data_IF_192388553068
#
_entry.id   IF_192388553068
#
_cell.length_a   1.000
_cell.length_b   1.000
_cell.length_c   1.000
_cell.angle_alpha   90.00
_cell.angle_beta   90.00
_cell.angle_gamma   90.00
#
_symmetry.space_group_name_H-M   'P 1'
#
loop_
_entity.id
_entity.type
_entity.pdbx_description
1 polymer ?
#
# COMPACT_ATOMS: atom_id res chain seq x y z
N UNK A 1 -7.67 3.17 3.70
CA UNK A 1 -6.71 4.74 4.58
C UNK A 1 -8.09 5.17 4.99
N UNK A 2 -8.74 6.23 4.23
CA UNK A 2 -9.25 7.25 4.83
C UNK A 2 -10.39 6.62 5.91
N UNK A 3 -10.84 5.83 5.86
CA UNK A 3 -11.59 5.30 6.92
C UNK A 3 -11.20 5.10 8.01
N UNK A 4 -9.97 4.75 8.24
CA UNK A 4 -9.59 4.33 9.87
C UNK A 4 -9.21 5.84 10.66
N UNK A 5 -8.46 6.78 9.49
CA UNK A 5 -8.42 8.29 10.20
C UNK A 5 -9.64 9.02 10.86
N UNK A 6 -10.88 8.85 10.36
CA UNK A 6 -12.30 9.27 10.15
C UNK A 6 -12.68 8.59 11.64
N UNK A 7 -12.52 7.58 11.71
CA UNK A 7 -12.99 6.31 12.51
C UNK A 7 -12.54 6.64 13.77
N UNK A 8 -11.10 7.11 13.80
CA UNK A 8 -10.20 7.62 14.87
C UNK A 8 -10.55 8.68 15.52
N UNK A 9 -10.73 10.08 14.49
CA UNK A 9 -11.24 10.98 14.66
C UNK A 9 -12.56 11.26 15.40
N UNK A 10 -13.48 10.43 14.90
CA UNK A 10 -14.92 10.35 14.99
C UNK A 10 -15.10 9.94 17.07
N UNK A 11 -14.29 8.70 16.78
CA UNK A 11 -14.29 8.36 18.55
C UNK A 11 -12.79 9.29 19.43
N UNK A 12 -12.29 10.18 19.06
CA UNK A 12 -11.86 11.11 19.92
C UNK A 12 -12.77 12.10 19.92
N UNK A 13 -13.69 12.69 19.09
CA UNK A 13 -14.32 13.92 19.08
C UNK A 13 -15.83 12.91 19.85
N UNK A 14 -16.38 12.25 19.55
CA UNK A 14 -17.15 11.41 20.48
C UNK A 14 -18.64 11.89 19.64
N UNK A 15 -18.66 12.67 18.69
CA UNK A 15 -19.83 13.00 17.79
C UNK A 15 -20.41 12.13 16.31
N UNK A 16 -20.90 10.97 16.29
CA UNK A 16 -21.36 10.75 15.45
C UNK A 16 -22.82 10.79 14.88
N UNK A 17 -22.87 11.58 13.51
CA UNK A 17 -24.69 12.24 12.81
C UNK A 17 -24.07 11.13 11.83
N UNK A 18 -25.54 11.04 11.51
CA UNK A 18 -25.81 10.58 9.76
C UNK A 18 -25.01 11.71 8.95
N UNK A 19 -25.35 12.79 8.79
CA UNK A 19 -24.75 13.51 7.87
C UNK A 19 -22.94 13.57 7.68
N UNK A 20 -22.32 13.35 9.11
CA UNK A 20 -20.85 13.05 9.21
C UNK A 20 -20.60 11.21 8.20
N UNK A 21 -21.58 10.78 8.75
CA UNK A 21 -21.48 8.96 7.88
C UNK A 21 -21.51 9.53 6.32
N UNK A 22 -22.85 9.78 5.92
CA UNK A 22 -22.92 10.33 4.55
C UNK A 22 -21.79 10.84 4.05
N UNK A 23 -21.07 11.96 4.81
CA UNK A 23 -19.81 12.93 3.96
C UNK A 23 -19.10 11.85 3.67
N UNK A 24 -18.64 10.86 5.06
CA UNK A 24 -17.68 10.48 4.59
C UNK A 24 -17.61 8.89 3.97
N UNK A 25 -18.63 8.50 3.51
CA UNK A 25 -19.04 7.23 2.66
C UNK A 25 -18.71 8.25 1.41
N UNK A 26 -19.45 9.13 0.67
CA UNK A 26 -19.06 9.81 -0.08
C UNK A 26 -17.96 10.01 -0.44
N UNK A 27 -16.98 10.94 0.35
CA UNK A 27 -15.66 11.25 -0.12
C UNK A 27 -14.77 10.03 -0.28
N UNK A 28 -14.82 8.86 0.90
CA UNK A 28 -14.18 7.46 0.92
C UNK A 28 -14.37 7.05 -0.67
N UNK A 29 -15.82 7.23 -1.22
CA UNK A 29 -16.09 6.26 -2.52
C UNK A 29 -15.48 7.42 -3.71
N UNK A 30 -15.79 8.96 -3.60
CA UNK A 30 -15.17 9.39 -4.61
C UNK A 30 -13.59 9.68 -4.54
N UNK A 31 -12.69 9.48 -3.64
CA UNK A 31 -11.05 9.81 -3.62
C UNK A 31 -10.96 8.16 -3.97
N UNK A 32 -11.47 7.11 -3.48
CA UNK A 32 -11.16 5.74 -3.94
C UNK A 32 -11.52 5.26 -5.26
N UNK A 33 -12.91 5.56 -5.53
CA UNK A 33 -13.01 5.23 -6.87
C UNK A 33 -13.06 5.67 -8.14
N UNK A 34 -12.75 6.97 -7.86
CA UNK A 34 -12.62 8.09 -8.98
C UNK A 34 -10.96 8.91 -9.14
N UNK A 35 -11.02 9.69 -8.33
CA UNK A 35 -9.58 10.48 -7.67
C UNK A 35 -8.60 9.45 -8.49
N UNK A 36 -8.67 8.84 -7.21
CA UNK A 36 -7.34 7.70 -6.99
C UNK A 36 -7.10 6.22 -8.04
N UNK A 37 -8.41 6.06 -8.96
CA UNK A 37 -8.54 5.44 -10.08
C UNK A 37 -7.81 6.03 -11.29
N UNK A 38 -8.08 7.50 -11.50
CA UNK A 38 -7.65 8.59 -12.68
C UNK A 38 -6.08 8.61 -11.98
N UNK A 39 -5.64 8.60 -10.96
CA UNK A 39 -3.95 8.43 -10.64
C UNK A 39 -3.02 7.59 -11.28
N UNK A 40 -4.11 6.44 -10.88
CA UNK A 40 -3.70 4.83 -11.15
C UNK A 40 -3.23 4.83 -12.84
N UNK A 41 -4.49 5.23 -13.81
CA UNK A 41 -4.27 5.48 -15.30
C UNK A 41 -3.52 6.72 -15.41
N UNK A 42 -3.29 7.98 -14.80
CA UNK A 42 -1.97 8.50 -15.08
C UNK A 42 -0.78 7.46 -15.08
N UNK A 43 -0.83 6.89 -13.90
CA UNK A 43 0.81 6.03 -14.13
C UNK A 43 0.56 4.98 -14.65
N UNK A 44 -0.21 4.37 -15.27
CA UNK A 44 -0.13 3.22 -16.04
C UNK A 44 0.32 3.67 -17.51
N UNK A 45 -0.16 4.70 -17.80
CA UNK A 45 -0.21 5.46 -19.42
C UNK A 45 1.59 5.98 -19.21
N UNK A 46 1.73 6.05 -18.14
CA UNK A 46 3.90 6.84 -18.11
C UNK A 46 4.26 5.64 -17.85
N UNK A 47 3.39 4.35 -17.39
CA UNK A 47 4.46 3.06 -16.88
C UNK A 47 4.66 2.26 -17.90
N UNK A 48 3.80 2.33 -19.05
CA UNK A 48 3.40 1.30 -19.56
C UNK A 48 4.28 0.45 -20.58
N UNK A 49 5.68 1.13 -21.10
CA UNK A 49 6.16 0.00 -21.30
C UNK A 49 7.91 -0.55 -20.36
N UNK A 50 7.91 0.00 -19.48
CA UNK A 50 8.51 -0.87 -18.41
C UNK A 50 7.40 -1.72 -17.99
N UNK A 51 6.39 -1.19 -18.02
CA UNK A 51 5.22 -2.91 -17.67
C UNK A 51 5.40 -4.34 -18.20
N UNK A 52 5.19 -3.88 -19.54
CA UNK A 52 5.21 -4.81 -20.82
C UNK A 52 6.79 -5.45 -20.46
N UNK A 53 7.50 -4.77 -19.87
CA UNK A 53 9.21 -5.48 -20.49
C UNK A 53 9.50 -5.94 -19.18
N UNK A 54 8.35 -5.99 -17.87
CA UNK A 54 8.84 -6.84 -16.79
C UNK A 54 9.11 -8.40 -16.67
N UNK A 55 9.44 -8.90 -15.67
CA UNK A 55 9.43 -10.41 -15.57
C UNK A 55 8.03 -11.08 -15.52
N UNK A 56 7.25 -10.32 -14.37
CA UNK A 56 6.00 -10.60 -14.41
C UNK A 56 5.04 -9.67 -14.53
N UNK A 57 5.13 -9.21 -16.28
CA UNK A 57 4.38 -8.44 -17.21
C UNK A 57 2.52 -9.03 -17.00
N UNK A 58 2.67 -10.23 -17.18
CA UNK A 58 1.14 -11.17 -17.55
C UNK A 58 0.40 -10.82 -15.99
N UNK A 59 1.12 -11.06 -14.83
CA UNK A 59 0.53 -10.94 -13.64
C UNK A 59 0.00 -9.54 -12.86
N UNK A 60 1.12 -8.70 -13.38
CA UNK A 60 0.83 -6.82 -12.67
C UNK A 60 -0.77 -6.83 -13.36
N UNK A 61 -1.30 -7.08 -14.32
CA UNK A 61 -2.69 -6.77 -14.56
C UNK A 61 -3.12 -5.11 -14.78
N UNK A 62 -1.87 -4.39 -15.18
CA UNK A 62 -2.02 -3.49 -15.54
C UNK A 62 -2.65 -2.98 -17.03
N UNK A 63 -2.53 -1.68 -17.66
CA UNK A 63 -2.68 -1.62 -18.97
C UNK A 63 -2.45 -2.88 -20.33
N UNK A 64 -2.96 -3.51 -20.50
CA UNK A 64 -2.82 -5.10 -21.37
C UNK A 64 -2.87 -4.50 -22.66
N UNK A 65 -1.68 -5.05 -23.41
CA UNK A 65 -1.43 -5.46 -24.71
C UNK A 65 0.19 -4.87 -25.55
N UNK A 66 -0.36 -5.47 -26.74
CA UNK A 66 1.34 -5.18 -27.30
C UNK A 66 1.70 -3.71 -27.40
N UNK A 67 3.06 -3.84 -27.13
CA UNK A 67 3.85 -2.16 -27.77
C UNK A 67 2.69 -1.52 -28.73
N UNK A 68 3.05 -2.14 -29.69
CA UNK A 68 2.25 -2.05 -31.52
C UNK A 68 0.73 -1.01 -31.09
N UNK A 69 0.07 -1.17 -30.14
CA UNK A 69 -0.88 -0.35 -29.19
C UNK A 69 -0.61 0.48 -28.51
N UNK A 70 0.31 0.91 -28.23
CA UNK A 70 1.01 1.85 -27.26
C UNK A 70 -0.59 2.91 -27.16
N UNK A 71 -0.33 4.05 -28.14
CA UNK A 71 -1.13 4.65 -28.41
C UNK A 71 -2.52 4.79 -28.01
N UNK A 72 -2.99 3.99 -28.70
CA UNK A 72 -4.86 3.90 -28.35
C UNK A 72 -5.12 3.76 -27.10
N UNK A 73 -4.45 2.64 -26.75
CA UNK A 73 -4.92 2.24 -25.34
C UNK A 73 -4.20 3.60 -24.06
N UNK A 74 -2.87 4.66 -24.42
CA UNK A 74 -2.97 5.56 -23.81
C UNK A 74 -4.20 6.21 -24.05
N UNK A 75 -4.32 6.74 -24.93
CA UNK A 75 -5.74 7.82 -25.29
C UNK A 75 -7.14 7.44 -24.16
N UNK A 76 -7.04 5.63 -24.55
CA UNK A 76 -8.45 5.32 -23.72
C UNK A 76 -8.08 5.60 -22.31
N UNK A 77 -7.33 5.64 -21.59
CA UNK A 77 -6.91 5.35 -20.37
C UNK A 77 -7.35 6.72 -20.16
N UNK A 78 -6.67 7.74 -20.69
CA UNK A 78 -6.72 8.96 -20.42
C UNK A 78 -7.93 9.30 -20.88
N UNK A 79 -8.83 9.16 -21.48
CA UNK A 79 -10.29 9.96 -21.86
C UNK A 79 -11.26 9.32 -20.70
N UNK A 80 -10.54 8.12 -19.86
CA UNK A 80 -11.51 7.56 -19.01
C UNK A 80 -11.10 8.11 -17.78
N UNK A 81 -9.83 8.48 -17.14
CA UNK A 81 -9.17 9.21 -16.40
C UNK A 81 -10.35 10.76 -16.17
N UNK A 82 -10.05 11.14 -17.13
CA UNK A 82 -10.92 13.18 -17.62
C UNK A 82 -12.05 12.60 -16.90
N UNK A 83 -12.98 11.54 -17.64
CA UNK A 83 -14.53 11.65 -17.30
C UNK A 83 -14.47 11.37 -15.81
N UNK A 84 -13.59 10.18 -14.80
CA UNK A 84 -13.72 10.03 -13.89
C UNK A 84 -13.52 11.38 -13.21
N UNK A 85 -12.63 12.38 -13.29
CA UNK A 85 -12.72 13.70 -13.01
C UNK A 85 -13.74 14.73 -12.96
N UNK A 86 -13.63 14.62 -14.38
CA UNK A 86 -15.57 15.73 -14.47
C UNK A 86 -16.45 15.24 -13.59
N UNK A 87 -17.10 13.66 -13.34
CA UNK A 87 -17.76 13.01 -12.57
C UNK A 87 -17.48 13.66 -10.91
N UNK A 88 -16.04 13.51 -10.65
CA UNK A 88 -16.06 14.63 -9.04
C UNK A 88 -16.10 15.94 -8.95
N UNK A 89 -16.48 16.87 -10.32
CA UNK A 89 -16.78 17.86 -10.45
C UNK A 89 -18.23 18.10 -10.22
N UNK A 90 -18.66 17.59 -11.15
CA UNK A 90 -19.94 16.97 -11.14
C UNK A 90 -20.82 16.83 -10.31
N UNK A 91 -20.34 15.79 -8.84
CA UNK A 91 -20.77 15.06 -7.57
C UNK A 91 -20.43 16.62 -6.51
N UNK A 92 -19.37 16.88 -6.44
CA UNK A 92 -19.27 18.40 -5.62
C UNK A 92 -19.94 19.63 -5.92
N UNK A 93 -21.19 19.22 -7.04
CA UNK A 93 -21.61 20.69 -7.37
C UNK A 93 -22.85 19.70 -6.78
N UNK A 94 -23.44 18.60 -7.22
CA UNK A 94 -24.78 18.00 -7.29
C UNK A 94 -24.85 18.00 -5.38
N UNK A 95 -24.43 18.00 -4.77
CA UNK A 95 -24.22 17.46 -3.75
C UNK A 95 -23.34 18.93 -2.53
N UNK A 96 -24.21 19.85 -3.33
CA UNK A 96 -23.60 21.32 -2.46
C UNK A 96 -23.37 21.37 -1.25
N UNK A 97 -25.13 20.86 -0.98
CA UNK A 97 -25.45 21.08 0.89
C UNK A 97 -24.58 20.39 1.72
N UNK A 98 -24.10 19.14 1.36
CA UNK A 98 -23.21 18.60 2.11
C UNK A 98 -21.77 19.61 2.65
N UNK A 99 -21.33 20.27 1.81
CA UNK A 99 -20.20 21.08 1.67
C UNK A 99 -18.68 20.76 1.53
N UNK A 100 -18.96 19.51 0.56
CA UNK A 100 -17.54 18.62 -0.29
C UNK A 100 -17.04 19.12 -0.61
N UNK A 101 -17.07 20.58 -1.31
CA UNK A 101 -16.09 20.62 -2.50
C UNK A 101 -15.22 21.42 -1.71
N UNK A 102 -14.45 22.20 -1.26
CA UNK A 102 -13.26 22.14 -0.93
C UNK A 102 -12.54 20.80 -0.34
N UNK A 103 -12.82 20.14 0.71
CA UNK A 103 -12.31 18.45 0.71
C UNK A 103 -11.77 17.75 -0.82
N UNK A 104 -12.84 17.77 -1.85
CA UNK A 104 -12.72 17.12 -3.35
C UNK A 104 -11.56 17.56 -3.21
N UNK A 105 -12.07 19.15 -3.67
CA UNK A 105 -10.89 20.11 -4.24
C UNK A 105 -9.18 19.32 -4.14
N UNK A 106 -9.03 19.57 -2.55
CA UNK A 106 -7.95 19.01 -1.86
C UNK A 106 -7.33 18.06 -2.27
N UNK A 107 -8.35 17.23 -2.58
CA UNK A 107 -7.69 15.78 -2.41
C UNK A 107 -7.11 14.96 -3.94
N UNK A 108 -8.03 16.10 -4.83
CA UNK A 108 -7.48 16.37 -6.12
C UNK A 108 -6.11 16.73 -6.22
N UNK A 109 -6.09 17.94 -5.42
CA UNK A 109 -4.32 18.65 -5.76
C UNK A 109 -3.60 17.50 -5.22
N UNK A 110 -3.83 17.37 -4.01
CA UNK A 110 -2.83 16.65 -2.61
C UNK A 110 -2.55 14.82 -3.58
N UNK A 111 -3.88 14.41 -4.09
CA UNK A 111 -3.02 12.94 -4.80
C UNK A 111 -2.29 13.42 -6.20
N UNK A 112 -2.67 14.08 -6.83
CA UNK A 112 -2.05 14.37 -8.37
C UNK A 112 -0.80 15.32 -7.96
N UNK A 113 -0.51 16.18 -6.78
CA UNK A 113 0.19 16.44 -6.56
C UNK A 113 1.57 15.86 -6.04
N UNK A 114 1.32 14.85 -5.22
CA UNK A 114 2.09 13.90 -4.52
C UNK A 114 2.82 12.67 -5.83
N UNK A 115 1.85 12.52 -7.23
CA UNK A 115 1.93 11.39 -7.99
C UNK A 115 2.96 12.02 -8.83
N UNK A 116 2.39 13.54 -9.34
CA UNK A 116 3.63 14.59 -9.94
C UNK A 116 4.76 14.41 -9.45
N UNK A 117 5.01 15.22 -8.30
CA UNK A 117 6.58 14.97 -7.03
C UNK A 117 6.85 13.76 -7.75
N UNK A 118 6.47 12.71 -7.00
CA UNK A 118 7.00 10.94 -7.34
C UNK A 118 7.33 10.87 -8.90
N UNK A 119 6.65 10.75 -9.97
CA UNK A 119 7.24 10.54 -11.08
C UNK A 119 7.71 11.50 -11.50
N UNK A 120 8.14 12.76 -11.10
CA UNK A 120 9.59 13.98 -11.18
C UNK A 120 10.50 13.46 -11.00
N UNK A 121 10.38 12.98 -9.56
CA UNK A 121 11.47 11.80 -9.09
C UNK A 121 12.13 10.68 -9.70
N UNK A 122 11.17 9.59 -9.85
CA UNK A 122 11.45 8.87 -10.55
C UNK A 122 12.14 8.98 -11.79
N UNK A 123 12.23 9.70 -12.82
CA UNK A 123 12.67 10.02 -13.88
C UNK A 123 13.80 10.34 -13.24
N UNK A 124 14.62 11.00 -12.88
CA UNK A 124 15.85 11.68 -12.01
C UNK A 124 16.16 10.74 -11.56
N UNK A 125 15.75 8.98 -10.66
CA UNK A 125 16.07 8.42 -10.27
C UNK A 125 16.42 7.34 -11.35
N UNK A 126 15.88 6.90 -12.45
CA UNK A 126 16.32 6.09 -13.43
C UNK A 126 16.98 6.53 -15.11
N UNK A 127 17.05 7.85 -14.92
CA UNK A 127 18.07 7.82 -16.29
C UNK A 127 19.33 7.51 -16.58
N UNK A 128 19.97 7.09 -15.74
CA UNK A 128 21.10 6.71 -16.07
C UNK A 128 21.01 4.87 -16.09
N UNK A 129 21.99 4.61 -17.29
CA UNK A 129 22.73 3.27 -17.44
C UNK A 129 23.49 3.13 -16.47
N UNK A 130 23.56 1.99 -15.40
CA UNK A 130 24.80 1.60 -15.01
C UNK A 130 25.02 0.18 -14.86
N UNK A 131 26.31 -0.06 -14.68
CA UNK A 131 26.72 -1.09 -14.83
C UNK A 131 26.89 -1.44 -13.24
N UNK A 132 25.82 -2.74 -12.71
CA UNK A 132 26.52 -2.72 -11.28
C UNK A 132 25.46 -2.05 -10.03
N UNK A 133 24.59 -3.19 -9.50
CA UNK A 133 24.14 -3.09 -8.76
C UNK A 133 25.06 -2.30 -7.19
N UNK A 134 24.86 -1.55 -6.92
CA UNK A 134 25.21 -1.34 -5.16
C UNK A 134 24.88 0.42 -4.99
N UNK A 135 25.45 1.59 -5.55
CA UNK A 135 25.28 2.90 -4.45
C UNK A 135 23.78 3.43 -4.29
N UNK A 136 23.84 4.13 -2.87
CA UNK A 136 22.65 4.15 -2.76
C UNK A 136 22.29 5.80 -3.38
N UNK A 137 21.89 6.37 -4.46
CA UNK A 137 21.76 7.69 -4.99
C UNK A 137 21.00 8.63 -4.06
N UNK A 138 21.19 10.04 -3.99
CA UNK A 138 20.43 10.87 -3.10
C UNK A 138 18.56 11.11 -3.98
N UNK A 139 18.74 11.14 -5.21
CA UNK A 139 17.39 10.61 -6.19
C UNK A 139 16.30 9.28 -5.56
N UNK A 140 16.94 8.21 -5.22
CA UNK A 140 16.63 6.68 -4.64
C UNK A 140 15.86 7.28 -3.59
N UNK A 141 16.39 8.02 -2.48
CA UNK A 141 16.48 8.28 -0.86
C UNK A 141 15.26 9.50 -1.18
N UNK A 142 15.46 10.45 -1.72
CA UNK A 142 14.55 11.15 -2.06
C UNK A 142 12.44 10.74 -2.81
N UNK A 143 13.12 9.92 -4.01
CA UNK A 143 11.74 9.08 -4.25
C UNK A 143 11.12 8.25 -2.88
N UNK A 144 11.53 7.75 -1.90
CA UNK A 144 11.29 6.72 -0.72
C UNK A 144 11.00 7.78 -0.06
N UNK A 145 11.39 9.00 0.30
CA UNK A 145 10.67 9.76 1.21
C UNK A 145 9.45 10.22 0.87
N UNK A 146 9.07 10.76 -0.61
CA UNK A 146 8.27 11.14 -1.10
C UNK A 146 6.50 10.64 -1.26
N UNK A 147 7.18 8.76 -1.01
CA UNK A 147 5.67 8.29 -1.40
C UNK A 147 5.10 8.11 -0.54
N UNK A 148 5.26 8.53 0.51
CA UNK A 148 4.74 9.02 1.94
C UNK A 148 3.28 9.54 2.28
N UNK A 149 3.71 10.79 0.81
CA UNK A 149 2.78 11.74 0.91
C UNK A 149 1.62 11.43 0.26
N UNK A 150 1.29 10.38 -0.56
CA UNK A 150 -0.41 9.86 -0.81
C UNK A 150 -0.74 9.32 0.50
N UNK A 151 0.02 9.18 1.51
CA UNK A 151 -1.13 8.46 2.74
C UNK A 151 -0.93 9.76 3.49
N UNK A 152 -0.13 11.05 3.81
CA UNK A 152 -0.46 11.92 4.28
C UNK A 152 -1.94 12.29 4.27
N UNK A 153 -1.79 12.69 2.46
CA UNK A 153 -3.25 13.42 2.12
C UNK A 153 -4.33 12.10 2.26
N UNK A 154 -4.71 11.10 2.30
CA UNK A 154 -5.51 10.43 2.17
C UNK A 154 -6.05 10.40 4.20
N UNK A 155 -4.81 10.26 4.92
CA UNK A 155 -5.15 10.37 6.29
C UNK A 155 -5.41 11.72 6.51
N UNK A 156 -4.75 12.87 6.37
CA UNK A 156 -5.74 13.85 6.74
C UNK A 156 -7.07 14.20 6.20
N UNK A 157 -7.02 13.99 4.98
CA UNK A 157 -8.67 14.05 4.55
C UNK A 157 -9.49 13.08 5.28
N UNK A 158 -9.00 11.98 5.94
CA UNK A 158 -10.14 10.83 6.63
C UNK A 158 -10.14 11.98 7.80
N UNK A 159 -8.92 12.44 8.54
CA UNK A 159 -8.95 12.98 10.10
C UNK A 159 -9.99 14.36 9.99
N UNK A 160 -9.75 15.05 8.61
CA UNK A 160 -10.37 16.01 8.24
C UNK A 160 -12.33 16.12 8.09
N UNK A 161 -12.77 14.89 7.42
CA UNK A 161 -14.04 14.64 8.18
C UNK A 161 -14.93 14.76 9.10
N UNK A 162 -13.93 14.42 10.25
CA UNK A 162 -14.35 14.16 11.64
C UNK A 162 -14.12 15.50 12.98
N UNK A 163 -12.99 16.08 11.91
CA UNK A 163 -12.12 16.93 13.06
C UNK A 163 -12.00 18.05 11.89
N UNK A 164 -12.03 19.78 12.46
CA UNK A 164 -11.90 20.74 11.98
C UNK A 164 -10.33 20.65 11.99
N UNK A 165 -9.58 20.52 11.26
CA UNK A 165 -8.06 20.13 11.08
C UNK A 165 -7.59 21.82 11.08
N UNK A 166 -8.37 22.86 11.09
CA UNK A 166 -8.06 24.40 10.26
C UNK A 166 -7.96 25.12 12.24
N UNK A 167 -8.84 24.49 13.15
CA UNK A 167 -8.78 24.65 14.59
C UNK A 167 -7.45 23.91 15.15
N UNK A 168 -6.86 23.27 14.82
CA UNK A 168 -5.85 22.45 15.04
C UNK A 168 -4.74 22.06 14.43
N UNK A 169 -3.62 23.28 14.00
CA UNK A 169 -2.70 23.00 13.21
C UNK A 169 -1.57 22.35 13.64
N UNK A 170 -1.25 21.90 15.05
CA UNK A 170 -0.72 21.01 15.74
C UNK A 170 -0.76 19.67 15.76
N UNK A 171 -2.02 19.38 15.51
CA UNK A 171 -3.25 18.03 14.84
C UNK A 171 -2.26 17.59 13.56
N UNK A 172 -2.34 19.01 13.18
CA UNK A 172 -2.18 18.69 11.41
C UNK A 172 -1.14 18.22 11.45
N UNK A 173 0.12 18.43 12.01
CA UNK A 173 1.39 18.75 11.86
C UNK A 173 1.69 17.17 12.39
N UNK A 174 1.41 16.47 13.49
CA UNK A 174 1.71 15.38 14.02
C UNK A 174 1.27 14.27 12.98
N UNK A 175 -0.18 14.48 13.18
CA UNK A 175 -0.79 13.44 11.83
C UNK A 175 -0.48 13.61 10.90
N UNK A 176 0.05 14.54 9.77
CA UNK A 176 0.97 14.82 8.62
C UNK A 176 2.20 13.32 8.75
N UNK A 177 3.02 13.99 9.82
CA UNK A 177 4.40 13.20 10.20
C UNK A 177 3.72 11.89 10.27
N UNK A 178 2.92 11.28 10.54
CA UNK A 178 2.39 9.66 11.03
C UNK A 178 2.40 8.57 9.93
N UNK A 179 1.52 9.70 9.10
CA UNK A 179 0.92 9.10 8.20
C UNK A 179 1.75 9.27 6.90
N UNK A 180 2.38 9.93 7.01
CA UNK A 180 3.85 10.33 5.78
C UNK A 180 4.85 9.10 6.18
N UNK A 181 4.91 8.88 7.21
CA UNK A 181 6.22 8.01 7.57
C UNK A 181 5.78 6.69 7.74
N UNK A 182 4.02 6.40 7.82
CA UNK A 182 3.79 5.11 7.68
C UNK A 182 3.31 4.81 6.24
N UNK A 183 3.26 5.84 5.03
CA UNK A 183 3.23 5.49 4.03
C UNK A 183 4.67 5.09 3.58
N UNK A 184 5.87 5.45 3.71
CA UNK A 184 7.17 5.72 3.66
C UNK A 184 7.46 3.94 3.73
N UNK A 185 6.91 3.36 5.07
CA UNK A 185 6.77 2.28 5.71
C UNK A 185 6.96 0.99 4.47
N UNK A 186 5.03 1.21 4.43
CA UNK A 186 4.22 0.41 3.70
C UNK A 186 4.64 0.32 2.06
N UNK A 187 5.25 1.35 1.69
CA UNK A 187 5.21 1.50 0.67
C UNK A 187 7.13 0.81 0.19
N UNK A 188 7.69 1.03 1.01
CA UNK A 188 9.14 0.45 0.89
C UNK A 188 8.88 -0.96 1.44
N UNK A 189 8.56 -1.02 2.37
CA UNK A 189 8.30 -2.72 2.87
C UNK A 189 7.85 -3.45 1.47
N UNK A 190 6.50 -2.91 0.79
CA UNK A 190 6.15 -3.20 -0.19
C UNK A 190 7.12 -3.73 -1.39
N UNK A 191 7.35 -2.91 -1.99
CA UNK A 191 8.83 -2.77 -2.64
C UNK A 191 9.84 -3.73 -2.37
N UNK A 192 10.09 -3.78 -1.32
CA UNK A 192 11.22 -4.75 -0.85
C UNK A 192 10.59 -5.86 -1.12
N UNK A 193 9.61 -6.57 -1.08
CA UNK A 193 9.00 -7.49 -1.47
C UNK A 193 8.68 -7.64 -3.04
N UNK A 194 8.22 -6.92 -3.88
CA UNK A 194 8.11 -6.91 -5.19
C UNK A 194 9.49 -6.67 -5.80
N UNK A 195 10.57 -6.68 -5.54
CA UNK A 195 12.08 -6.68 -5.48
C UNK A 195 12.25 -8.46 -5.90
N UNK A 196 11.56 -9.10 -4.89
CA UNK A 196 12.19 -10.29 -4.86
C UNK A 196 11.79 -11.03 -6.81
N UNK A 197 11.04 -10.25 -7.27
CA UNK A 197 10.75 -10.82 -8.32
C UNK A 197 11.41 -10.71 -9.31
N UNK A 198 12.50 -10.29 -8.49
CA UNK A 198 14.05 -9.79 -9.69
C UNK A 198 15.09 -11.05 -8.66
N UNK A 199 14.54 -12.22 -7.86
CA UNK A 199 15.47 -12.71 -7.21
C UNK A 199 15.41 -14.03 -7.88
N UNK A 200 16.66 -14.58 -7.94
CA UNK A 200 16.31 -16.53 -7.92
C UNK A 200 17.43 -17.09 -6.65
N UNK A 201 17.00 -18.61 -6.17
CA UNK A 201 17.75 -19.24 -5.45
C UNK A 201 18.85 -20.21 -6.20
N UNK A 202 20.01 -19.75 -6.14
CA UNK A 202 20.96 -20.88 -6.68
C UNK A 202 21.54 -21.14 -5.31
N UNK A 203 21.82 -22.98 -5.02
CA UNK A 203 21.91 -23.48 -3.69
C UNK A 203 21.77 -22.84 -1.86
N UNK A 204 20.61 -22.45 -2.26
CA UNK A 204 20.34 -21.94 -1.10
C UNK A 204 20.36 -20.05 -1.11
N UNK A 205 21.67 -19.66 -1.97
CA UNK A 205 21.67 -17.60 -1.41
C UNK A 205 20.72 -17.41 -2.63
N UNK A 206 20.65 -16.18 -2.22
CA UNK A 206 19.98 -15.36 -3.33
C UNK A 206 21.14 -14.84 -4.56
N UNK A 207 20.73 -14.72 -5.51
CA UNK A 207 21.06 -14.05 -6.70
C UNK A 207 20.24 -12.90 -7.28
N UNK A 208 20.59 -11.49 -7.50
CA UNK A 208 19.54 -10.32 -8.16
C UNK A 208 19.74 -10.15 -9.50
N UNK A 209 19.05 -10.55 -10.30
CA UNK A 209 19.17 -10.15 -11.81
C UNK A 209 17.89 -9.01 -12.11
N UNK A 210 18.76 -8.04 -12.49
CA UNK A 210 17.73 -7.08 -12.70
C UNK A 210 18.63 -6.08 -13.70
N UNK A 211 18.18 -5.50 -14.85
CA UNK A 211 18.21 -4.99 -16.08
C UNK A 211 17.89 -3.35 -15.67
N UNK A 212 18.98 -2.06 -16.27
CA UNK A 212 18.27 -0.96 -16.37
C UNK A 212 16.94 -0.64 -16.63
N UNK A 213 16.82 -1.42 -18.09
CA UNK A 213 15.22 -1.47 -18.96
C UNK A 213 14.48 -1.66 -18.33
N UNK A 214 14.19 -2.29 -16.73
CA UNK A 214 13.16 -1.91 -16.11
C UNK A 214 12.89 -0.97 -15.49
N UNK A 215 14.07 0.24 -15.28
CA UNK A 215 13.40 1.30 -14.70
C UNK A 215 12.91 1.40 -13.27
N UNK A 216 13.59 -0.06 -12.44
CA UNK A 216 13.20 -0.21 -11.05
C UNK A 216 14.54 -0.31 -9.99
N UNK A 217 15.62 0.46 -10.20
CA UNK A 217 16.28 1.18 -9.64
C UNK A 217 16.15 1.12 -8.09
N UNK A 218 15.62 1.74 -7.47
CA UNK A 218 14.49 2.61 -6.11
C UNK A 218 13.91 1.17 -5.41
N UNK A 219 13.12 -0.15 -6.42
CA UNK A 219 13.13 -1.11 -5.72
C UNK A 219 13.88 -2.19 -5.13
N UNK A 220 14.86 -2.25 -6.54
CA UNK A 220 16.10 -3.13 -6.51
C UNK A 220 17.50 -2.32 -5.39
N UNK A 221 17.09 -1.45 -4.68
CA UNK A 221 18.08 -0.89 -4.09
C UNK A 221 17.80 -0.99 -2.52
N UNK A 222 16.39 -1.29 -2.40
CA UNK A 222 15.97 -1.80 -1.04
C UNK A 222 16.44 -3.44 -0.51
N UNK A 223 17.12 -3.96 -1.56
CA UNK A 223 17.21 -5.75 -1.63
C UNK A 223 18.65 -5.61 -0.85
N UNK A 224 19.15 -4.92 -0.59
CA UNK A 224 20.58 -5.09 0.43
C UNK A 224 20.08 -5.35 1.81
N UNK A 225 18.80 -4.69 2.32
CA UNK A 225 18.46 -5.10 3.76
C UNK A 225 17.70 -5.99 3.50
N UNK A 226 17.26 -7.01 2.72
CA UNK A 226 16.67 -8.50 2.76
C UNK A 226 17.93 -9.41 3.38
N UNK A 227 17.85 -10.26 4.39
CA UNK A 227 18.28 -11.92 4.18
C UNK A 227 19.22 -12.06 2.82
N UNK A 228 20.13 -11.97 2.46
CA UNK A 228 21.04 -13.00 1.47
C UNK A 228 20.47 -14.90 1.35
N UNK A 229 20.08 -15.23 2.69
CA UNK A 229 19.19 -16.77 2.61
C UNK A 229 17.86 -17.05 2.71
N UNK A 230 17.40 -17.78 2.31
CA UNK A 230 16.30 -18.26 1.62
C UNK A 230 15.99 -19.01 3.46
N UNK A 231 16.45 -19.41 4.78
CA UNK A 231 16.27 -19.81 5.90
C UNK A 231 15.89 -21.37 5.73
N UNK A 232 15.39 -22.23 3.99
CA UNK A 232 15.70 -23.33 3.98
C UNK A 232 16.34 -24.57 3.86
N UNK A 233 16.07 -25.42 5.04
CA UNK A 233 17.10 -26.29 5.20
C UNK A 233 16.61 -27.40 4.04
N UNK A 234 16.12 -27.37 3.26
CA UNK A 234 15.91 -28.29 2.14
C UNK A 234 16.27 -27.38 0.67
N UNK A 235 17.01 -27.91 -0.29
CA UNK A 235 17.09 -27.29 -1.09
C UNK A 235 15.78 -27.61 -1.78
N UNK A 236 14.96 -26.51 -2.23
CA UNK A 236 13.28 -26.80 -3.51
C UNK A 236 13.92 -27.24 -4.77
N UNK A 237 13.36 -27.63 -5.09
CA UNK A 237 13.64 -28.67 -6.11
C UNK A 237 13.64 -27.45 -7.37
N UNK A 238 12.47 -26.42 -7.29
CA UNK A 238 12.51 -25.38 -7.80
C UNK A 238 12.79 -23.66 -7.32
N UNK A 239 13.55 -23.39 -7.42
CA UNK A 239 14.39 -21.94 -6.90
C UNK A 239 13.47 -20.81 -7.35
N UNK A 240 12.81 -20.82 -8.08
CA UNK A 240 11.82 -19.76 -8.28
C UNK A 240 10.86 -19.78 -7.58
N UNK A 241 10.08 -21.17 -7.22
CA UNK A 241 8.87 -21.21 -6.22
C UNK A 241 9.03 -21.15 -4.86
N UNK A 242 10.26 -20.81 -4.63
CA UNK A 242 10.75 -20.81 -3.31
C UNK A 242 10.79 -19.20 -2.99
N UNK A 243 11.49 -18.61 -3.95
CA UNK A 243 11.53 -17.20 -3.95
C UNK A 243 10.40 -16.53 -3.58
N UNK A 244 9.23 -16.58 -4.08
CA UNK A 244 8.23 -16.70 -4.50
C UNK A 244 7.17 -16.97 -3.70
N UNK A 245 7.50 -17.69 -2.43
CA UNK A 245 6.73 -18.27 -1.53
C UNK A 245 7.81 -17.45 -0.21
N UNK A 246 8.70 -16.66 -0.55
CA UNK A 246 9.23 -15.98 1.03
C UNK A 246 9.12 -15.05 1.17
N UNK A 247 8.62 -14.58 2.47
CA UNK A 247 8.33 -13.60 3.36
C UNK A 247 9.72 -13.16 3.53
N UNK A 248 10.38 -12.07 2.91
CA UNK A 248 11.70 -11.29 3.06
C UNK A 248 11.66 -10.40 4.29
N UNK A 249 10.70 -10.18 4.83
CA UNK A 249 10.70 -8.76 6.27
C UNK A 249 9.89 -10.07 7.30
N UNK A 250 9.55 -11.17 6.90
CA UNK A 250 9.23 -12.16 8.27
C UNK A 250 10.53 -12.29 9.43
N UNK A 251 11.71 -12.08 8.41
CA UNK A 251 13.30 -12.56 9.30
C UNK A 251 13.59 -10.99 9.79
N UNK A 252 14.84 -11.36 10.25
CA UNK A 252 15.86 -10.11 11.27
C UNK A 252 15.88 -9.21 9.76
N UNK A 253 15.58 -8.29 9.74
CA UNK A 253 16.36 -6.81 8.85
C UNK A 253 16.84 -6.18 9.36
N UNK A 254 17.85 -5.21 9.18
CA UNK A 254 18.46 -4.02 9.94
C UNK A 254 17.06 -3.21 10.00
N UNK A 255 17.90 -2.59 10.99
CA UNK A 255 16.99 -1.41 11.88
C UNK A 255 17.03 -0.28 11.05
N UNK A 256 18.07 -0.29 10.38
CA UNK A 256 18.86 1.12 9.32
C UNK A 256 18.27 1.02 7.95
N UNK A 257 17.25 -0.16 7.86
CA UNK A 257 15.91 -0.30 6.71
C UNK A 257 15.16 0.74 6.50
N UNK A 258 14.57 1.37 5.68
CA UNK A 258 14.13 2.93 5.39
C UNK A 258 12.66 2.23 5.91
N UNK A 259 11.88 1.15 5.80
CA UNK A 259 10.31 0.66 6.09
C UNK A 259 10.92 1.01 8.03
N UNK A 260 11.74 0.18 8.42
CA UNK A 260 11.87 -0.21 10.09
C UNK A 260 12.25 1.87 10.88
N UNK A 261 12.86 2.16 9.71
CA UNK A 261 13.33 4.08 10.60
C UNK A 261 11.64 5.06 10.16
N UNK A 262 11.26 4.60 8.99
CA UNK A 262 9.90 4.90 9.17
C UNK A 262 8.72 4.39 9.84
N UNK A 263 8.92 3.09 10.18
CA UNK A 263 8.18 2.72 11.05
C UNK A 263 7.93 3.09 12.43
N UNK A 264 9.17 3.29 12.82
CA UNK A 264 9.88 3.83 14.35
C UNK A 264 9.22 4.96 14.12
N UNK A 265 9.26 6.44 13.29
CA UNK A 265 8.78 7.47 13.28
C UNK A 265 7.10 7.44 13.24
N UNK A 266 6.53 6.57 12.35
CA UNK A 266 5.11 6.27 12.66
C UNK A 266 4.51 5.97 14.12
N UNK A 267 5.25 5.18 14.50
CA UNK A 267 4.77 4.81 16.05
C UNK A 267 5.05 6.12 16.82
N UNK A 268 6.33 7.31 16.88
CA UNK A 268 6.24 7.91 17.58
C UNK A 268 5.32 9.35 17.08
N UNK A 269 4.73 9.00 16.12
CA UNK A 269 3.61 10.26 15.25
C UNK A 269 2.64 9.44 15.80
N UNK A 270 2.50 8.44 15.48
CA UNK A 270 0.88 7.83 15.89
C UNK A 270 0.26 7.94 17.44
N UNK A 271 1.45 7.73 18.40
CA UNK A 271 0.80 7.82 19.85
C UNK A 271 0.76 9.72 20.12
N UNK A 272 1.78 10.66 19.30
CA UNK A 272 1.20 11.97 19.34
C UNK A 272 0.01 12.23 18.81
N UNK A 273 -0.24 11.67 18.00
CA UNK A 273 -1.82 12.21 17.28
C UNK A 273 -2.64 11.21 17.64
N UNK A 274 -2.45 10.00 18.75
CA UNK A 274 -3.36 9.38 19.37
C UNK A 274 -3.62 10.12 20.48
N UNK A 275 -3.03 11.18 21.54
CA UNK A 275 -3.17 11.90 22.40
C UNK A 275 -3.38 13.53 21.87
N UNK A 276 -3.29 13.88 20.73
CA UNK A 276 -3.56 15.29 20.64
C UNK A 276 -5.09 15.03 19.79
N UNK A 277 -5.61 14.12 19.18
CA UNK A 277 -7.37 13.86 19.29
C UNK A 277 -8.02 13.61 20.63
N UNK A 278 -7.12 12.99 21.56
CA UNK A 278 -8.17 12.92 22.48
C UNK A 278 -8.38 13.97 23.18
N UNK A 279 -7.01 14.42 23.68
CA UNK A 279 -7.22 16.30 24.56
C UNK A 279 -7.06 17.23 23.18
N UNK A 280 -7.48 17.38 21.98
CA UNK A 280 -7.92 18.53 20.95
C UNK A 280 -7.04 19.54 21.58
N UNK A 281 -5.70 19.13 21.74
CA UNK A 281 -4.74 19.98 21.84
C UNK A 281 -3.12 19.45 21.79
N UNK A 282 -2.30 20.45 21.52
CA UNK A 282 -0.61 19.96 21.85
C UNK A 282 0.01 20.59 23.03
N UNK A 283 0.59 19.67 23.78
CA UNK A 283 1.14 20.21 24.95
C UNK A 283 2.45 19.21 25.10
N UNK A 284 3.36 19.14 26.66
CA UNK A 284 4.32 18.93 26.57
C UNK A 284 4.41 17.34 26.62
N UNK A 285 3.05 16.56 27.08
CA UNK A 285 2.75 15.13 26.75
C UNK A 285 2.67 14.57 25.89
N UNK A 286 2.28 15.21 24.70
CA UNK A 286 2.17 15.25 23.18
C UNK A 286 3.61 14.43 23.10
N UNK A 287 4.61 15.39 23.14
CA UNK A 287 6.01 14.70 23.36
C UNK A 287 6.58 13.71 24.13
N UNK A 288 5.89 13.70 25.63
CA UNK A 288 5.60 12.44 25.88
C UNK A 288 5.18 11.03 25.48
N UNK A 289 4.63 11.23 24.67
CA UNK A 289 3.56 9.76 24.09
C UNK A 289 4.48 10.12 23.07
N UNK A 290 4.91 10.88 22.56
CA UNK A 290 5.49 10.78 20.59
C UNK A 290 6.88 10.14 20.97
N UNK A 291 7.67 10.19 22.32
CA UNK A 291 9.12 9.55 22.66
C UNK A 291 8.10 8.36 22.77
N UNK A 292 7.17 7.89 24.11
CA UNK A 292 6.88 6.90 24.02
C UNK A 292 7.01 5.44 23.00
N UNK A 293 5.87 5.93 22.03
CA UNK A 293 5.66 5.40 20.87
C UNK A 293 6.78 5.15 20.00
N UNK A 294 7.46 5.91 19.58
CA UNK A 294 9.14 5.55 19.68
C UNK A 294 9.67 4.33 19.97
N UNK A 295 10.09 4.70 21.35
CA UNK A 295 10.80 3.47 22.01
C UNK A 295 10.12 2.34 21.60
N UNK A 296 9.10 1.89 21.63
CA UNK A 296 7.74 1.02 21.81
C UNK A 296 7.44 0.13 20.31
N UNK A 297 7.78 1.28 19.31
CA UNK A 297 7.68 0.83 18.02
C UNK A 297 8.96 0.54 17.68
N UNK A 298 10.21 0.53 18.04
CA UNK A 298 11.22 0.68 18.08
C UNK A 298 11.85 -1.09 18.44
N UNK A 299 11.57 -1.12 19.44
CA UNK A 299 11.29 -2.41 20.32
C UNK A 299 10.64 -3.42 19.55
N UNK A 300 9.35 -3.29 18.53
CA UNK A 300 8.76 -3.62 18.26
C UNK A 300 9.19 -4.23 16.47
N UNK A 301 10.08 -3.76 15.86
CA UNK A 301 10.70 -3.50 15.01
C UNK A 301 11.65 -4.59 15.18
N UNK A 302 12.45 -4.69 16.48
CA UNK A 302 14.22 -5.04 16.67
C UNK A 302 13.57 -7.16 17.07
N UNK A 303 12.62 -6.84 18.13
CA UNK A 303 11.83 -8.33 18.02
C UNK A 303 11.84 -9.39 17.32
N UNK A 304 12.45 -10.76 17.23
CA UNK A 304 11.65 -11.88 16.45
C UNK A 304 10.38 -11.97 16.13
N UNK A 305 9.85 -11.98 14.84
CA UNK A 305 8.70 -11.94 14.08
C UNK A 305 7.73 -12.85 15.08
N UNK A 306 8.18 -13.87 15.69
CA UNK A 306 7.05 -14.76 16.70
C UNK A 306 6.75 -14.14 17.78
N UNK A 307 7.50 -12.98 18.23
CA UNK A 307 7.42 -12.19 19.27
C UNK A 307 6.72 -10.68 19.73
N UNK A 308 6.67 -10.53 17.97
CA UNK A 308 5.62 -9.11 17.34
C UNK A 308 4.38 -8.96 18.30
N UNK A 309 3.70 -9.89 18.06
CA UNK A 309 1.94 -10.04 18.59
C UNK A 309 1.91 -9.37 19.73
N UNK A 310 2.94 -9.75 20.81
CA UNK A 310 2.54 -10.06 21.99
C UNK A 310 3.14 -8.55 22.38
N UNK A 311 4.23 -8.00 21.64
CA UNK A 311 5.28 -6.74 21.46
C UNK A 311 3.99 -5.30 21.42
N UNK A 312 3.28 -6.03 20.15
CA UNK A 312 2.41 -4.92 19.62
C UNK A 312 0.98 -4.75 20.89
N UNK A 313 0.58 -5.61 21.59
CA UNK A 313 -0.25 -5.93 22.36
C UNK A 313 0.16 -5.23 23.86
N UNK A 314 1.52 -5.62 23.93
CA UNK A 314 1.89 -4.80 25.23
C UNK A 314 2.32 -3.08 25.32
N UNK A 315 2.45 -3.43 24.18
CA UNK A 315 2.97 -1.81 23.82
C UNK A 315 1.62 -0.62 23.59
N UNK A 316 0.60 -0.77 22.97
CA UNK A 316 -0.14 -0.70 22.84
C UNK A 316 -0.77 -0.62 24.41
N UNK A 317 -1.23 -1.38 25.27
CA UNK A 317 -1.81 -1.68 26.80
C UNK A 317 -0.68 -0.20 27.39
N UNK A 318 0.43 -0.14 27.39
CA UNK A 318 1.91 0.51 27.94
C UNK A 318 0.81 1.88 27.37
N UNK A 319 0.84 2.31 26.46
CA UNK A 319 0.12 3.50 26.03
C UNK A 319 -1.00 3.69 26.37
N UNK A 320 -1.69 2.88 26.73
CA UNK A 320 -3.46 3.24 27.16
C UNK A 320 -3.04 3.37 28.75
N UNK A 321 -2.23 2.66 29.27
CA UNK A 321 -2.68 2.62 30.52
C UNK A 321 -1.65 4.05 30.99
N UNK A 322 -0.25 4.46 30.69
CA UNK A 322 0.17 5.70 30.75
C UNK A 322 -0.71 6.88 30.67
N UNK A 323 -1.91 6.87 29.39
CA UNK A 323 -2.69 7.78 29.58
C UNK A 323 -4.35 8.04 30.90
N UNK A 324 -4.39 6.59 30.76
CA UNK A 324 -4.97 6.16 32.03
C UNK A 324 -4.60 7.24 33.45
N UNK A 325 -3.54 7.01 33.38
CA UNK A 325 -2.54 7.17 35.04
C UNK A 325 -2.22 9.07 34.58
N UNK A 326 -2.51 9.57 33.80
CA UNK A 326 -2.21 10.59 33.47
C UNK A 326 -3.40 11.44 33.15
N UNK A 327 -4.65 10.74 33.36
CA UNK A 327 -5.62 11.83 33.62
C UNK A 327 -6.45 12.27 32.31
N UNK A 328 -6.20 11.38 31.28
CA UNK A 328 -6.41 11.77 29.67
C UNK A 328 -7.97 11.52 29.37
N UNK A 329 -8.54 12.42 28.95
CA UNK A 329 -10.25 11.74 28.30
C UNK A 329 -10.46 10.73 28.00
N UNK A 330 -9.40 10.53 26.65
CA UNK A 330 -10.12 9.56 26.01
C UNK A 330 -8.78 8.07 25.99
N UNK A 331 -8.52 7.75 26.85
CA UNK A 331 -7.18 6.61 26.92
C UNK A 331 -7.17 5.83 25.76
N UNK A 332 -8.20 5.17 25.53
CA UNK A 332 -8.36 4.33 24.26
C UNK A 332 -8.02 5.14 22.86
N UNK A 333 -8.59 6.30 22.82
CA UNK A 333 -8.43 6.86 21.88
C UNK A 333 -6.67 7.09 21.37
N UNK A 334 -6.31 7.30 22.71
CA UNK A 334 -4.17 7.77 22.72
C UNK A 334 -3.75 5.89 21.64
N UNK A 335 -4.13 5.27 21.96
CA UNK A 335 -3.14 3.92 22.29
C UNK A 335 -3.71 3.44 20.44
N UNK A 336 -5.13 3.58 20.10
CA UNK A 336 -5.86 2.89 18.86
C UNK A 336 -5.05 3.51 17.45
N UNK A 337 -4.29 4.52 17.26
CA UNK A 337 -3.69 4.63 16.18
C UNK A 337 -2.37 3.40 16.14
N UNK A 338 -1.47 4.03 17.16
CA UNK A 338 -0.22 3.35 17.12
C UNK A 338 -0.46 1.88 17.48
N UNK A 339 -1.62 1.14 17.91
CA UNK A 339 -2.10 -0.14 17.59
C UNK A 339 -2.31 -0.52 15.92
N UNK A 340 -3.38 -0.01 15.68
CA UNK A 340 -3.55 -0.32 13.95
C UNK A 340 -2.15 -0.46 13.26
N UNK A 341 -1.51 0.89 13.22
CA UNK A 341 -0.19 0.88 12.52
C UNK A 341 0.51 -0.06 12.88
N UNK A 342 1.11 -0.42 14.16
CA UNK A 342 1.42 -1.53 14.74
C UNK A 342 1.15 -3.17 14.06
N UNK A 343 -0.42 -3.25 14.09
CA UNK A 343 -0.92 -4.25 13.54
C UNK A 343 -0.78 -4.12 11.89
N UNK A 344 -0.82 -3.44 11.24
CA UNK A 344 -0.20 -3.07 9.54
C UNK A 344 0.63 -3.61 9.51
N UNK A 345 2.04 -3.16 10.63
CA UNK A 345 3.46 -3.61 10.01
C UNK A 345 3.35 -4.95 9.97
N UNK A 346 2.78 -5.47 11.45
CA UNK A 346 2.84 -7.33 11.46
C UNK A 346 2.60 -7.50 9.97
N UNK A 347 1.18 -7.29 9.48
CA UNK A 347 0.64 -7.56 8.54
C UNK A 347 1.29 -7.75 6.93
N UNK A 348 2.28 -6.28 7.18
CA UNK A 348 3.12 -6.08 5.44
C UNK A 348 4.43 -7.32 6.26
N UNK A 349 5.04 -7.53 6.60
CA UNK A 349 6.15 -8.13 7.59
C UNK A 349 5.99 -9.96 7.20
N UNK A 350 4.64 -9.95 6.86
CA UNK A 350 4.54 -11.41 6.47
C UNK A 350 4.01 -11.77 4.84
N UNK A 351 3.89 -11.04 4.16
CA UNK A 351 3.84 -10.24 2.83
C UNK A 351 4.78 -11.33 1.71
N UNK A 352 4.54 -12.09 0.99
CA UNK A 352 5.14 -13.28 -0.24
C UNK A 352 5.10 -12.79 -1.22
N UNK A 353 5.35 -12.56 -2.15
CA UNK A 353 5.27 -12.24 -3.50
C UNK A 353 4.08 -12.79 -4.14
N UNK A 354 4.04 -14.38 -4.13
CA UNK A 354 3.01 -15.25 -4.58
C UNK A 354 1.65 -14.81 -3.75
N UNK A 355 1.48 -13.76 -2.66
CA UNK A 355 0.03 -12.84 -1.33
C UNK A 355 0.28 -11.93 -2.68
N UNK A 356 1.21 -11.37 -2.82
CA UNK A 356 0.20 -9.83 -3.86
C UNK A 356 -0.15 -9.87 -4.83
N UNK A 357 0.56 -11.05 -5.96
CA UNK A 357 0.07 -11.57 -7.35
C UNK A 357 -1.26 -11.84 -7.25
N UNK A 358 -1.95 -12.62 -5.94
CA UNK A 358 -3.25 -13.41 -6.11
C UNK A 358 -4.49 -12.10 -5.63
N UNK A 359 -3.81 -11.23 -5.96
CA UNK A 359 -5.28 -10.11 -5.61
C UNK A 359 -5.66 -9.53 -4.31
N UNK A 360 -6.30 -8.82 -3.93
CA UNK A 360 -7.48 -8.74 -2.90
C UNK A 360 -8.69 -9.84 -3.65
N UNK A 361 -9.15 -10.91 -2.07
CA UNK A 361 -10.35 -11.60 -2.39
C UNK A 361 -11.33 -11.05 -3.36
N UNK A 362 -11.18 -9.72 -3.58
CA UNK A 362 -12.18 -9.24 -4.81
C UNK A 362 -12.42 -9.52 -5.98
N UNK A 363 -10.76 -9.37 -6.42
CA UNK A 363 -10.10 -9.97 -7.42
C UNK A 363 -10.43 -11.48 -8.26
N UNK A 364 -10.05 -11.82 -7.19
CA UNK A 364 -10.21 -13.49 -7.53
C UNK A 364 -11.82 -13.90 -7.54
N UNK A 365 -12.72 -12.99 -6.87
CA UNK A 365 -14.13 -13.32 -7.31
C UNK A 365 -14.40 -12.70 -8.48
N UNK A 366 -14.50 -11.84 -8.84
CA UNK A 366 -14.30 -10.86 -10.02
C UNK A 366 -13.80 -12.05 -11.51
N UNK A 367 -12.85 -12.47 -11.54
CA UNK A 367 -12.20 -13.51 -12.30
C UNK A 367 -12.29 -15.04 -12.41
N UNK A 368 -12.73 -15.62 -11.27
CA UNK A 368 -13.78 -16.59 -11.24
C UNK A 368 -15.35 -16.66 -12.04
N UNK A 369 -16.02 -15.42 -12.05
CA UNK A 369 -16.94 -14.91 -12.52
C UNK A 369 -17.25 -14.73 -14.21
N UNK A 370 -15.61 -14.19 -14.78
CA UNK A 370 -15.09 -14.23 -15.80
C UNK A 370 -15.17 -15.00 -16.11
N UNK A 371 -14.58 -16.65 -15.46
CA UNK A 371 -13.43 -17.61 -16.02
C UNK A 371 -14.95 -18.48 -16.42
N UNK A 372 -16.41 -18.17 -15.28
CA UNK A 372 -17.19 -19.14 -15.47
C UNK A 372 -17.95 -19.01 -16.59
N UNK A 373 -17.99 -17.52 -17.48
CA UNK A 373 -19.11 -16.69 -18.23
C UNK A 373 -18.26 -17.54 -19.29
N UNK A 374 -16.85 -17.37 -19.65
CA UNK A 374 -16.34 -17.84 -20.85
C UNK A 374 -16.40 -19.53 -21.22
N UNK A 375 -16.33 -20.42 -19.54
CA UNK A 375 -16.62 -21.94 -19.78
C UNK A 375 -18.07 -22.03 -20.41
N UNK A 376 -18.90 -21.63 -20.13
CA UNK A 376 -20.52 -21.62 -20.83
C UNK A 376 -20.28 -21.24 -22.55
N UNK A 377 -19.53 -20.55 -22.97
CA UNK A 377 -19.89 -19.93 -24.28
C UNK A 377 -18.61 -20.91 -25.38
N UNK A 378 -18.10 -21.58 -24.39
CA UNK A 378 -17.19 -22.74 -24.85
C UNK A 378 -18.26 -23.33 -26.16
N UNK A 379 -18.07 -23.75 -26.94
CA UNK A 379 -18.93 -24.56 -28.26
C UNK A 379 -18.84 -26.04 -28.10
N UNK A 380 -19.94 -26.64 -27.04
CA UNK A 380 -19.55 -27.63 -26.68
C UNK A 380 -18.64 -28.79 -27.78
N UNK A 381 -17.87 -29.77 -27.30
CA UNK A 381 -16.81 -30.41 -28.37
C UNK A 381 -18.11 -30.88 -29.85
N UNK A 382 -18.21 -31.11 -31.07
CA UNK A 382 -18.71 -31.05 -31.73
C UNK A 382 -18.87 -32.82 -31.48
N UNK A 383 -20.00 -33.00 -31.42
CA UNK A 383 -20.48 -34.41 -31.38
C UNK A 383 -19.51 -35.64 -31.59
N UNK A 384 -18.92 -36.91 -31.21
CA UNK A 384 -18.76 -38.03 -31.07
C UNK A 384 -19.36 -38.53 -31.70
N UNK A 385 -20.83 -38.29 -32.73
CA UNK A 385 -21.50 -39.17 -33.77
C UNK A 385 -21.10 -40.45 -33.80
N UNK A 386 -21.35 -40.78 -32.74
CA UNK A 386 -21.26 -42.63 -32.82
C UNK A 386 -20.46 -43.15 -34.48
N UNK A 387 -19.71 -43.81 -34.40
CA UNK A 387 -19.12 -44.64 -34.99
C UNK A 387 -19.81 -45.99 -34.18
N UNK A 388 -21.08 -46.52 -35.32
CA UNK A 388 -21.79 -47.77 -34.78
C UNK A 388 -20.78 -48.72 -35.08
N UNK A 389 -19.80 -49.59 -34.77
CA UNK A 389 -19.19 -50.62 -34.95
C UNK A 389 -20.09 -52.02 -35.38
N UNK A 390 -20.68 -51.92 -36.60
CA UNK A 390 -21.22 -53.36 -37.15
C UNK A 390 -20.32 -54.15 -37.30
N UNK A 391 -19.70 -54.73 -36.54
CA UNK A 391 -18.95 -56.09 -36.56
C UNK A 391 -19.89 -57.22 -36.09
N UNK A 392 -19.94 -58.22 -36.54
CA UNK A 392 -21.07 -59.10 -36.42
C UNK A 392 -19.90 -60.80 -35.32
N UNK A 393 -20.20 -61.01 -34.70
CA UNK A 393 -19.57 -61.95 -33.90
C UNK A 393 -19.13 -63.14 -35.06
N UNK A 394 -18.03 -63.04 -34.88
CA UNK A 394 -17.54 -65.16 -35.56
C UNK A 394 -17.54 -65.98 -34.65
N UNK A 395 -17.94 -67.12 -35.11
CA UNK A 395 -18.33 -68.25 -34.24
C UNK A 395 -17.13 -68.89 -33.86
N UNK A 396 -17.01 -69.14 -33.05
CA UNK A 396 -16.33 -70.63 -32.78
C UNK A 396 -16.91 -71.37 -31.56
#
# INVERSE_FOLDING_TARGET
MIAVPYVVGVLGVGDLSVESVCRALIVISVVELLIYAARYQWNDIRGFRSDQQHPDCAARGRLPGPLSREGSRKTTSLAVAAIRLIVVVLLAILVSGLNLGTILAWSVVGVFGAAFLYESLRRVATERPQDGTRALRPAVVALWLVVGAGYAVRGLIGLGLAIDLTAYPGLVAVATVTFWAYGIAFVTSRWAVEATAFAQSHSGTIEWNASASQAREHQIALARWLPDDLGLSRPADDGRTAVRTWAPLSGRTSFLAPWNIAMTVAGSGAAATGYAVAEGAISSLTAAFAVLGAVLAFVTVIVSSRRRPISVVVGAAVIGISAVVLHVSSPVVVSLPWLLLMGAYMFFSTRTLAKLERGGPIRVSVDQVIHWSRRRRAPLPPGTEGTVDSTPPARQ
#
